data_IF_141971566404
#
_entry.id   IF_141971566404
#
_cell.length_a   1.000
_cell.length_b   1.000
_cell.length_c   1.000
_cell.angle_alpha   90.00
_cell.angle_beta   90.00
_cell.angle_gamma   90.00
#
_symmetry.space_group_name_H-M   'P 1'
#
loop_
_entity.id
_entity.type
_entity.pdbx_description
1 polymer ?
#
# COMPACT_ATOMS: atom_id res chain seq x y z
N UNK A 1 -43.26 -3.41 9.73
CA UNK A 1 -42.23 -3.86 10.30
C UNK A 1 -41.44 -4.33 9.11
N UNK A 2 -41.42 -3.47 7.85
CA UNK A 2 -39.68 -3.26 7.40
C UNK A 2 -39.00 -2.26 8.03
N UNK A 3 -39.36 -1.53 9.02
CA UNK A 3 -38.96 -0.30 9.57
C UNK A 3 -37.90 -0.72 10.56
N UNK A 4 -38.22 -1.61 11.69
CA UNK A 4 -37.32 -2.02 12.76
C UNK A 4 -36.41 -2.92 12.48
N UNK A 5 -36.55 -3.77 11.25
CA UNK A 5 -34.77 -4.62 10.57
C UNK A 5 -33.65 -3.91 10.41
N UNK A 6 -34.11 -2.63 9.12
CA UNK A 6 -33.58 -1.87 8.83
C UNK A 6 -32.71 -0.62 9.90
N UNK A 7 -33.73 -0.36 10.72
CA UNK A 7 -33.38 0.41 12.10
C UNK A 7 -32.22 -0.62 12.92
N UNK A 8 -32.53 -1.78 13.53
CA UNK A 8 -31.70 -2.12 14.05
C UNK A 8 -29.96 -2.44 13.42
N UNK A 9 -30.22 -2.66 11.97
CA UNK A 9 -29.17 -2.89 11.50
C UNK A 9 -28.44 -1.79 11.32
N UNK A 10 -28.57 -0.64 11.08
CA UNK A 10 -28.09 0.52 10.82
C UNK A 10 -27.66 1.08 12.41
N UNK A 11 -28.25 0.75 13.04
CA UNK A 11 -28.06 1.52 15.08
C UNK A 11 -26.70 0.31 15.19
N UNK A 12 -26.56 -1.26 14.49
CA UNK A 12 -25.52 -2.16 14.52
C UNK A 12 -24.49 -1.87 14.14
N UNK A 13 -24.20 -1.29 13.13
CA UNK A 13 -23.32 -0.57 11.88
C UNK A 13 -23.02 0.63 12.30
N UNK A 14 -23.56 1.37 12.97
CA UNK A 14 -23.04 2.80 13.67
C UNK A 14 -22.20 2.22 15.20
N UNK A 15 -22.79 1.14 15.66
CA UNK A 15 -22.25 0.64 17.02
C UNK A 15 -20.69 -0.06 16.46
N UNK A 16 -20.71 -0.41 15.70
CA UNK A 16 -19.23 -0.99 15.11
C UNK A 16 -18.61 -0.22 15.15
N UNK A 17 -18.53 0.77 13.68
CA UNK A 17 -18.47 2.05 13.79
C UNK A 17 -17.26 2.80 14.52
N UNK A 18 -18.10 2.67 15.98
CA UNK A 18 -17.93 4.07 16.77
C UNK A 18 -16.76 3.33 17.72
N UNK A 19 -17.23 2.15 17.38
CA UNK A 19 -15.70 0.73 18.39
C UNK A 19 -14.63 0.79 17.49
N UNK A 20 -14.99 0.96 16.49
CA UNK A 20 -13.38 1.33 15.45
C UNK A 20 -13.04 2.14 15.41
N UNK A 21 -13.80 3.73 15.13
CA UNK A 21 -13.29 5.34 15.74
C UNK A 21 -12.22 5.01 17.31
N UNK A 22 -12.86 4.32 18.00
CA UNK A 22 -12.46 4.72 19.45
C UNK A 22 -11.51 3.78 19.55
N UNK A 23 -11.11 2.35 18.94
CA UNK A 23 -9.77 1.51 18.97
C UNK A 23 -8.91 1.56 17.66
N UNK A 24 -9.29 1.53 16.73
CA UNK A 24 -8.18 1.68 15.35
C UNK A 24 -7.97 2.62 14.58
N UNK A 25 -9.02 3.56 14.38
CA UNK A 25 -9.39 4.43 13.46
C UNK A 25 -9.13 5.91 14.53
N UNK A 26 -8.05 6.03 15.19
CA UNK A 26 -7.18 7.08 15.86
C UNK A 26 -8.58 8.09 15.62
N UNK A 27 -9.53 8.36 16.11
CA UNK A 27 -10.91 9.17 16.13
C UNK A 27 -11.01 10.10 14.88
N UNK A 28 -10.54 9.75 13.69
CA UNK A 28 -10.62 10.48 12.27
C UNK A 28 -12.25 9.94 11.72
N UNK A 29 -13.28 9.07 12.10
CA UNK A 29 -14.80 9.32 11.66
C UNK A 29 -14.97 9.41 12.66
N UNK A 30 -14.74 10.25 13.69
CA UNK A 30 -16.65 10.60 14.44
C UNK A 30 -17.82 10.74 13.83
N UNK A 31 -18.76 10.52 14.95
CA UNK A 31 -20.43 10.21 14.56
C UNK A 31 -20.53 11.48 13.87
N UNK A 32 -20.61 12.85 14.39
CA UNK A 32 -20.44 14.25 13.23
C UNK A 32 -19.90 14.28 11.87
N UNK A 33 -18.68 13.41 12.18
CA UNK A 33 -17.89 13.45 10.86
C UNK A 33 -18.61 12.51 9.72
N UNK A 34 -18.92 11.07 10.25
CA UNK A 34 -19.60 9.99 9.60
C UNK A 34 -21.38 10.51 8.77
N UNK A 35 -21.89 11.38 9.98
CA UNK A 35 -23.38 11.62 9.46
C UNK A 35 -22.70 12.56 8.55
N UNK A 36 -22.01 13.91 8.45
CA UNK A 36 -21.53 14.45 7.18
C UNK A 36 -21.27 13.90 5.84
N UNK A 37 -20.34 12.79 6.02
CA UNK A 37 -20.23 12.44 4.65
C UNK A 37 -21.78 11.26 4.36
N UNK A 38 -22.12 10.61 4.85
CA UNK A 38 -23.25 10.05 4.84
C UNK A 38 -24.33 10.95 3.64
N UNK A 39 -24.55 11.89 4.63
CA UNK A 39 -25.79 13.08 4.23
C UNK A 39 -25.43 13.44 2.40
N UNK A 40 -24.11 13.12 1.89
CA UNK A 40 -24.02 12.96 0.45
C UNK A 40 -24.63 12.41 -0.33
N UNK A 41 -25.10 11.46 -0.05
CA UNK A 41 -25.75 10.36 -1.03
C UNK A 41 -27.54 10.36 -0.54
N UNK A 42 -27.74 11.47 -1.45
CA UNK A 42 -29.15 11.67 -0.96
C UNK A 42 -30.19 12.10 -2.35
N UNK A 43 -29.43 11.73 -3.66
CA UNK A 43 -30.15 11.67 -4.74
C UNK A 43 -31.38 10.49 -4.99
N UNK A 44 -32.52 10.72 -5.22
CA UNK A 44 -33.97 10.02 -5.50
C UNK A 44 -33.07 8.73 -5.70
N UNK A 45 -32.33 8.88 -6.69
CA UNK A 45 -31.72 6.99 -6.94
C UNK A 45 -31.50 6.46 -5.63
N UNK A 46 -30.12 7.23 -5.00
CA UNK A 46 -29.53 6.72 -3.62
C UNK A 46 -30.69 6.64 -2.60
N UNK A 47 -31.53 7.44 -2.56
CA UNK A 47 -33.04 7.29 -1.55
C UNK A 47 -33.77 5.80 -1.89
N UNK A 48 -33.39 5.74 -2.86
CA UNK A 48 -34.63 4.25 -3.43
C UNK A 48 -33.74 2.82 -3.44
N UNK A 49 -32.21 3.27 -3.45
CA UNK A 49 -31.07 2.35 -3.57
C UNK A 49 -30.92 2.17 -1.65
N UNK A 50 -31.10 2.37 -0.62
CA UNK A 50 -30.86 3.00 0.70
C UNK A 50 -29.90 3.04 0.75
N UNK A 51 -29.40 3.97 0.40
CA UNK A 51 -27.46 4.39 0.30
C UNK A 51 -27.00 4.69 1.46
N UNK A 52 -27.52 4.95 2.72
CA UNK A 52 -27.09 5.60 3.91
C UNK A 52 -26.41 4.47 4.35
N UNK A 53 -27.54 3.08 4.55
CA UNK A 53 -27.26 1.92 4.61
C UNK A 53 -25.99 0.79 4.35
N UNK A 54 -26.28 0.92 2.97
CA UNK A 54 -25.22 0.40 2.16
C UNK A 54 -23.58 1.36 2.31
N UNK A 55 -24.06 2.40 2.07
CA UNK A 55 -22.51 3.60 2.40
C UNK A 55 -22.19 2.92 4.32
N UNK A 56 -23.01 2.77 5.10
CA UNK A 56 -23.24 2.33 6.56
C UNK A 56 -22.79 1.02 6.35
N UNK A 57 -22.65 0.37 5.93
CA UNK A 57 -22.42 -0.98 5.53
C UNK A 57 -20.69 -1.03 4.86
N UNK A 58 -20.31 -0.24 3.96
CA UNK A 58 -18.90 -0.51 3.29
C UNK A 58 -17.97 0.54 4.33
N UNK A 59 -18.37 1.15 4.65
CA UNK A 59 -17.47 2.07 6.11
C UNK A 59 -17.25 0.92 7.16
N UNK A 60 -18.35 0.48 7.74
CA UNK A 60 -17.89 -0.54 8.99
C UNK A 60 -17.15 -1.49 8.58
N UNK A 61 -16.95 -1.86 6.85
CA UNK A 61 -15.84 -2.97 6.91
C UNK A 61 -14.79 -2.04 6.19
N UNK A 62 -14.35 -1.42 6.40
CA UNK A 62 -12.98 -0.20 6.35
C UNK A 62 -11.82 -0.45 7.09
N UNK A 63 -10.77 -1.01 6.50
CA UNK A 63 -9.61 -1.57 7.40
C UNK A 63 -8.45 -0.58 6.95
N UNK A 64 -8.54 0.28 8.62
CA UNK A 64 -7.42 1.41 8.69
C UNK A 64 -6.58 0.91 9.41
N UNK A 65 -5.30 1.48 9.26
CA UNK A 65 -3.86 0.74 9.67
C UNK A 65 -3.39 2.11 10.32
N UNK A 66 -3.26 1.90 11.88
CA UNK A 66 -2.69 3.14 12.14
C UNK A 66 -1.46 3.62 12.03
N UNK A 67 -0.57 4.35 13.26
CA UNK A 67 0.79 4.19 13.09
C UNK A 67 1.53 2.79 13.84
N UNK A 68 0.86 2.43 14.43
CA UNK A 68 1.12 1.30 14.93
C UNK A 68 1.40 -0.07 14.91
N UNK A 69 -0.07 -0.26 13.43
CA UNK A 69 0.15 -1.01 12.92
C UNK A 69 0.87 -1.33 12.15
N UNK A 70 1.21 0.01 11.27
CA UNK A 70 2.42 0.15 10.00
C UNK A 70 3.74 -0.46 10.63
N UNK A 71 4.25 0.41 11.57
CA UNK A 71 5.06 -0.17 12.92
C UNK A 71 5.77 -1.88 12.44
N UNK A 72 4.55 -2.46 13.04
CA UNK A 72 4.78 -4.17 13.49
C UNK A 72 4.62 -4.25 12.01
N UNK A 73 3.89 -3.96 10.81
CA UNK A 73 4.62 -4.70 10.11
C UNK A 73 5.63 -4.24 9.06
N UNK A 74 5.92 -3.23 9.35
CA UNK A 74 7.98 -2.96 9.25
C UNK A 74 8.65 -4.00 9.40
N UNK A 75 8.41 -4.22 11.18
CA UNK A 75 9.53 -5.11 11.71
C UNK A 75 8.99 -6.71 11.15
N UNK A 76 7.98 -7.01 10.50
CA UNK A 76 7.27 -8.05 9.62
C UNK A 76 8.13 -8.15 8.64
N UNK A 77 7.92 -6.97 7.74
CA UNK A 77 8.81 -7.15 6.07
C UNK A 77 10.41 -7.30 6.59
N UNK A 78 10.71 -6.56 7.71
CA UNK A 78 12.59 -6.70 7.40
C UNK A 78 12.65 -8.41 8.35
N UNK A 79 11.97 -8.75 9.25
CA UNK A 79 11.79 -10.14 9.84
C UNK A 79 12.03 -11.22 8.93
N UNK A 80 10.77 -11.11 8.59
CA UNK A 80 10.26 -12.04 7.80
C UNK A 80 10.68 -12.25 6.35
N UNK A 81 10.23 -11.55 5.65
CA UNK A 81 11.01 -11.25 4.04
C UNK A 81 12.26 -11.25 3.94
N UNK A 82 12.84 -10.71 4.81
CA UNK A 82 14.59 -10.01 4.81
C UNK A 82 15.37 -11.15 5.54
N UNK A 83 15.43 -10.97 6.85
CA UNK A 83 16.44 -11.77 7.51
C UNK A 83 16.81 -13.32 7.92
N UNK A 84 14.65 -13.63 7.82
CA UNK A 84 15.19 -15.06 7.83
C UNK A 84 15.71 -15.77 6.87
N UNK A 85 15.19 -15.22 5.77
CA UNK A 85 15.29 -15.62 4.35
C UNK A 85 16.90 -15.65 4.19
N UNK A 86 17.72 -14.23 4.63
CA UNK A 86 19.03 -14.61 4.54
C UNK A 86 19.82 -15.35 5.69
N UNK A 87 19.31 -15.47 6.50
CA UNK A 87 19.72 -16.92 7.48
C UNK A 87 19.34 -17.95 6.98
N UNK A 88 18.30 -18.70 6.44
CA UNK A 88 18.01 -19.38 5.83
C UNK A 88 19.28 -20.21 4.84
N UNK A 89 19.45 -18.89 3.73
CA UNK A 89 20.48 -18.86 2.75
C UNK A 89 21.80 -19.20 3.57
N UNK A 90 22.25 -18.43 4.48
CA UNK A 90 23.78 -18.98 4.82
C UNK A 90 24.03 -20.10 5.32
N UNK A 91 22.75 -20.85 6.13
CA UNK A 91 22.60 -21.97 6.41
C UNK A 91 23.13 -23.23 5.68
N UNK A 92 21.95 -22.85 4.76
CA UNK A 92 22.34 -23.90 3.32
C UNK A 92 23.73 -23.54 2.55
N UNK A 93 24.09 -22.35 2.28
CA UNK A 93 25.17 -22.24 1.60
C UNK A 93 26.90 -23.11 2.37
N UNK A 94 26.57 -23.11 4.16
CA UNK A 94 27.38 -23.85 4.72
C UNK A 94 27.12 -25.21 5.29
N UNK A 95 26.73 -26.15 4.74
CA UNK A 95 25.82 -27.32 4.46
C UNK A 95 25.21 -27.31 5.65
N UNK A 96 24.10 -26.88 5.90
CA UNK A 96 22.87 -26.73 6.84
C UNK A 96 23.79 -26.49 8.45
N UNK A 97 24.76 -25.85 8.41
CA UNK A 97 25.01 -25.35 9.87
C UNK A 97 23.98 -24.86 10.82
N UNK A 98 24.59 -24.97 12.07
CA UNK A 98 23.64 -24.70 13.39
C UNK A 98 24.50 -23.87 14.12
N UNK A 99 26.10 -23.33 14.05
CA UNK A 99 26.84 -22.70 14.45
C UNK A 99 26.38 -21.29 14.44
N UNK A 100 25.94 -20.99 15.48
CA UNK A 100 25.63 -19.27 15.79
C UNK A 100 26.40 -18.12 15.48
N UNK A 101 27.73 -19.11 15.64
CA UNK A 101 28.97 -18.01 15.72
C UNK A 101 28.95 -17.52 14.33
N UNK A 102 29.18 -18.01 13.15
CA UNK A 102 29.53 -18.39 11.67
C UNK A 102 28.46 -17.85 11.44
N UNK A 103 27.09 -18.13 11.63
CA UNK A 103 25.79 -17.52 11.01
C UNK A 103 25.54 -16.01 11.57
N UNK A 104 25.93 -15.88 12.65
CA UNK A 104 25.95 -14.18 12.86
C UNK A 104 26.74 -13.40 12.16
N UNK A 105 28.48 -14.41 12.41
CA UNK A 105 29.54 -13.52 11.52
C UNK A 105 29.05 -12.82 10.04
N UNK A 106 28.66 -14.39 9.29
CA UNK A 106 28.02 -14.21 7.68
C UNK A 106 27.01 -13.18 7.65
N UNK A 107 25.93 -13.22 8.64
CA UNK A 107 24.87 -12.42 8.63
C UNK A 107 25.03 -10.98 9.01
N UNK A 108 26.01 -10.39 9.29
CA UNK A 108 26.50 -9.23 9.62
C UNK A 108 27.13 -8.61 8.78
N UNK A 109 27.95 -9.72 8.01
CA UNK A 109 28.78 -9.65 6.61
C UNK A 109 28.21 -8.75 5.79
N UNK A 110 26.64 -10.11 5.64
CA UNK A 110 25.88 -9.51 4.58
C UNK A 110 25.04 -8.41 4.45
N UNK A 111 24.42 -7.92 6.02
CA UNK A 111 24.02 -7.11 6.31
C UNK A 111 24.65 -5.81 6.00
N UNK A 112 25.96 -5.33 6.00
CA UNK A 112 26.92 -4.52 5.83
C UNK A 112 26.85 -4.31 4.51
N UNK A 113 26.87 -5.36 3.54
CA UNK A 113 26.48 -5.52 1.59
C UNK A 113 25.30 -5.04 1.35
N UNK A 114 24.07 -4.42 2.27
CA UNK A 114 23.15 -4.39 1.78
C UNK A 114 22.68 -3.06 1.60
N UNK A 115 21.97 -2.57 0.96
CA UNK A 115 20.93 -1.71 0.87
C UNK A 115 19.18 -0.92 0.46
N UNK A 116 18.93 -0.46 1.59
CA UNK A 116 17.50 -0.37 1.82
C UNK A 116 17.25 0.88 0.88
N UNK A 117 16.28 0.47 -0.01
CA UNK A 117 15.61 2.08 -0.98
C UNK A 117 14.26 2.27 -0.57
N UNK A 118 13.74 3.25 -0.44
CA UNK A 118 11.83 3.12 -0.94
C UNK A 118 11.44 3.46 -1.68
N UNK A 119 10.65 3.16 -2.36
CA UNK A 119 10.42 3.20 -3.74
C UNK A 119 9.32 4.43 -3.65
N UNK A 120 9.70 5.32 -5.13
CA UNK A 120 8.84 6.36 -5.29
C UNK A 120 9.70 7.92 -4.94
N UNK A 121 9.01 9.27 -5.39
CA UNK A 121 9.22 10.17 -4.88
C UNK A 121 10.24 10.23 -3.42
N UNK A 122 11.09 11.35 -3.04
CA UNK A 122 11.05 11.55 -1.17
C UNK A 122 10.16 12.11 -0.89
N UNK A 123 9.49 12.48 -1.43
CA UNK A 123 8.22 13.40 -0.78
C UNK A 123 6.91 11.88 -0.90
N UNK A 124 7.00 10.87 -0.75
CA UNK A 124 5.87 10.40 -1.16
C UNK A 124 6.47 8.70 -0.14
N UNK A 125 5.33 7.96 0.16
CA UNK A 125 4.89 7.45 1.68
C UNK A 125 6.43 5.95 1.56
N UNK A 126 6.57 5.21 0.39
CA UNK A 126 7.79 4.12 0.45
C UNK A 126 9.34 5.07 0.98
N UNK A 127 9.40 6.11 0.76
CA UNK A 127 10.30 6.88 1.59
C UNK A 127 10.19 7.50 2.68
N UNK A 128 9.13 7.82 2.78
CA UNK A 128 8.77 8.57 4.47
C UNK A 128 8.85 6.76 5.63
N UNK A 129 8.57 5.90 4.60
CA UNK A 129 8.24 4.38 5.51
C UNK A 129 9.66 4.11 5.90
N UNK A 130 10.64 4.67 5.27
CA UNK A 130 12.21 3.84 5.79
C UNK A 130 12.75 4.51 7.11
N UNK A 131 12.12 5.87 6.95
CA UNK A 131 12.15 6.43 8.74
C UNK A 131 11.81 5.22 9.59
N UNK A 132 10.64 4.69 9.51
CA UNK A 132 10.46 3.80 10.54
C UNK A 132 10.74 2.89 10.53
N UNK A 133 11.08 2.45 9.56
CA UNK A 133 12.20 0.82 8.79
C UNK A 133 13.10 1.02 9.46
N UNK A 134 14.08 1.46 9.83
CA UNK A 134 15.14 1.81 10.62
C UNK A 134 14.98 2.00 11.85
N UNK A 135 14.02 2.58 12.87
CA UNK A 135 13.65 2.58 13.61
C UNK A 135 13.38 1.17 14.67
N UNK A 136 12.34 0.65 13.93
CA UNK A 136 11.66 -0.69 14.09
C UNK A 136 12.79 -1.79 14.28
N UNK A 137 13.47 -1.73 13.46
CA UNK A 137 14.16 -2.91 12.77
C UNK A 137 16.07 -2.39 13.56
N UNK A 138 16.26 -1.48 14.30
CA UNK A 138 16.89 -1.05 14.98
C UNK A 138 18.53 -1.19 14.02
N UNK A 139 18.06 -0.49 12.62
CA UNK A 139 19.38 -0.30 11.73
C UNK A 139 20.07 1.33 11.71
N UNK A 140 21.24 1.03 11.60
CA UNK A 140 22.38 2.23 10.94
C UNK A 140 21.93 3.11 9.77
N UNK A 141 21.84 4.41 9.81
CA UNK A 141 21.07 4.86 8.74
C UNK A 141 22.19 4.36 7.47
N UNK A 142 23.59 3.98 7.50
CA UNK A 142 24.54 4.00 6.79
C UNK A 142 24.08 2.35 5.35
N UNK A 143 22.53 1.93 5.78
CA UNK A 143 22.48 0.78 5.26
C UNK A 143 21.31 1.65 4.28
N UNK A 144 20.84 2.86 4.19
CA UNK A 144 20.14 3.39 3.51
C UNK A 144 20.73 4.43 2.47
N UNK A 145 20.07 4.24 1.55
CA UNK A 145 20.41 5.27 0.06
C UNK A 145 19.22 5.75 -1.09
N UNK A 146 19.45 6.66 -1.81
CA UNK A 146 18.78 6.94 -2.61
C UNK A 146 18.98 6.34 -3.89
N UNK A 147 17.99 6.37 -4.68
CA UNK A 147 17.94 5.73 -5.90
C UNK A 147 19.22 6.12 -7.18
N UNK A 148 19.45 7.40 -6.71
CA UNK A 148 20.23 8.01 -7.56
C UNK A 148 22.43 7.78 -6.82
N UNK A 149 22.07 7.36 -5.86
CA UNK A 149 23.22 6.36 -5.14
C UNK A 149 23.62 5.12 -5.50
N UNK A 150 22.62 4.39 -6.37
CA UNK A 150 22.97 3.41 -6.76
C UNK A 150 23.96 3.49 -8.19
N UNK A 151 23.93 4.07 -9.25
CA UNK A 151 24.80 4.40 -10.08
C UNK A 151 25.52 5.61 -9.88
N UNK A 152 26.42 5.75 -10.75
CA UNK A 152 27.30 6.91 -11.34
C UNK A 152 27.45 6.92 -12.37
N UNK A 153 27.32 8.16 -12.82
CA UNK A 153 27.21 8.74 -14.40
C UNK A 153 28.37 9.17 -14.36
N UNK A 154 29.71 9.08 -14.62
CA UNK A 154 30.78 10.04 -15.30
C UNK A 154 30.39 10.44 -16.55
N UNK A 155 30.96 12.05 -17.07
CA UNK A 155 30.82 12.61 -18.13
C UNK A 155 32.24 12.74 -18.63
N UNK A 156 32.88 11.83 -19.65
CA UNK A 156 33.95 12.21 -19.95
C UNK A 156 33.87 12.68 -21.06
N UNK A 157 34.62 13.97 -21.99
CA UNK A 157 34.34 14.62 -22.57
C UNK A 157 33.11 14.71 -23.42
N UNK A 158 32.43 15.56 -24.27
CA UNK A 158 31.32 15.80 -24.76
C UNK A 158 30.72 14.71 -25.65
N UNK A 159 31.14 13.59 -25.65
CA UNK A 159 30.52 12.34 -26.52
C UNK A 159 30.40 10.97 -26.23
N UNK A 160 31.02 10.37 -24.60
CA UNK A 160 31.30 9.19 -23.80
C UNK A 160 30.61 9.37 -22.34
N UNK A 161 29.05 8.75 -22.36
CA UNK A 161 28.95 8.33 -20.89
C UNK A 161 29.02 7.10 -20.77
N UNK A 162 29.99 6.73 -19.32
CA UNK A 162 30.06 6.10 -18.57
C UNK A 162 29.49 5.43 -17.17
N UNK A 163 28.77 4.64 -17.66
CA UNK A 163 27.85 4.26 -16.47
C UNK A 163 28.31 3.09 -15.43
N UNK A 164 28.48 3.21 -13.81
CA UNK A 164 29.06 1.93 -13.34
C UNK A 164 27.80 2.10 -11.71
N UNK A 165 28.36 1.23 -11.37
CA UNK A 165 27.68 0.98 -9.61
C UNK A 165 28.51 1.60 -9.14
N UNK A 166 28.00 2.57 -8.39
CA UNK A 166 28.52 3.22 -7.29
C UNK A 166 29.77 2.92 -5.92
N UNK A 167 29.13 1.66 -5.78
CA UNK A 167 29.15 1.06 -4.55
C UNK A 167 29.58 -0.38 -4.92
N UNK A 168 30.47 -0.98 -5.52
CA UNK A 168 30.79 -2.66 -5.86
C UNK A 168 30.43 -3.37 -4.67
N UNK A 169 31.43 -3.07 -3.52
CA UNK A 169 30.75 -3.78 -1.89
C UNK A 169 28.86 -4.23 -1.77
N UNK A 170 28.81 -3.29 -2.13
CA UNK A 170 27.32 -4.14 -2.07
C UNK A 170 26.80 -5.18 -3.41
N UNK A 171 25.90 -6.12 -2.37
CA UNK A 171 25.29 -7.28 -3.04
C UNK A 171 24.40 -7.18 -2.79
N UNK A 172 23.39 -6.77 -1.96
CA UNK A 172 22.15 -6.47 -1.76
C UNK A 172 21.37 -5.35 -1.86
N UNK A 173 20.35 -5.10 -2.72
CA UNK A 173 19.31 -4.20 -2.92
C UNK A 173 18.06 -4.21 -2.39
N UNK A 174 17.43 -3.81 -1.48
CA UNK A 174 15.53 -4.03 -1.04
C UNK A 174 14.94 -3.02 -1.31
N UNK A 175 14.23 -2.70 -2.28
CA UNK A 175 13.42 -2.00 -2.31
C UNK A 175 12.37 -1.89 -1.84
N UNK A 176 11.46 -0.63 -1.00
CA UNK A 176 10.73 -0.88 0.14
C UNK A 176 9.31 0.04 -0.29
N UNK A 177 8.37 -0.72 -0.22
CA UNK A 177 6.95 0.10 -0.90
C UNK A 177 5.64 -0.23 0.43
N UNK A 178 4.83 0.74 0.40
CA UNK A 178 3.55 1.11 1.10
C UNK A 178 2.79 0.17 0.42
N UNK A 179 1.89 0.21 -0.49
CA UNK A 179 0.90 -0.26 -1.25
C UNK A 179 1.71 -0.44 -2.61
N UNK A 180 1.44 -2.01 -3.25
CA UNK A 180 1.69 -2.69 -4.68
C UNK A 180 0.09 -3.12 -4.97
N UNK A 181 -0.52 -1.38 -5.81
CA UNK A 181 -1.90 -1.82 -5.83
C UNK A 181 -1.87 -2.39 -7.57
N UNK A 182 -1.46 -1.93 -8.55
CA UNK A 182 -1.35 -1.86 -10.30
C UNK A 182 0.41 -2.70 -10.28
N UNK A 183 1.30 -2.04 -9.19
CA UNK A 183 2.85 -2.24 -9.71
C UNK A 183 3.12 -1.73 -11.08
N UNK A 184 2.64 -0.70 -11.07
CA UNK A 184 2.83 0.54 -12.32
C UNK A 184 4.21 1.45 -11.91
N UNK A 185 3.77 1.80 -10.73
CA UNK A 185 4.77 2.84 -9.82
C UNK A 185 6.10 2.51 -9.76
N UNK A 186 5.98 0.94 -9.22
CA UNK A 186 7.14 0.39 -8.82
C UNK A 186 7.99 -0.05 -10.11
N UNK A 187 6.95 -0.58 -11.07
CA UNK A 187 7.77 -0.98 -12.37
C UNK A 187 8.83 0.35 -12.71
N UNK A 188 7.97 1.49 -12.89
CA UNK A 188 8.15 2.43 -13.88
C UNK A 188 9.71 3.10 -12.83
N UNK A 189 9.34 3.40 -11.43
CA UNK A 189 10.81 3.37 -10.31
C UNK A 189 11.36 2.64 -10.96
N UNK A 190 11.87 1.57 -10.85
CA UNK A 190 12.60 0.38 -10.91
C UNK A 190 13.27 0.08 -11.95
N UNK A 191 12.55 0.16 -12.96
CA UNK A 191 13.25 -0.11 -14.58
C UNK A 191 14.02 0.78 -14.71
N UNK A 192 14.43 2.04 -14.78
CA UNK A 192 15.90 3.15 -14.83
C UNK A 192 16.97 2.60 -13.61
N UNK A 193 16.44 1.48 -12.52
CA UNK A 193 17.69 1.80 -11.78
C UNK A 193 17.89 0.31 -11.84
N UNK A 194 16.98 -0.88 -11.38
CA UNK A 194 17.37 -2.49 -11.51
C UNK A 194 17.86 -3.02 -13.14
N UNK A 195 16.97 -2.43 -14.09
CA UNK A 195 18.00 -3.11 -15.06
C UNK A 195 19.33 -2.32 -15.51
N UNK A 196 20.11 -1.06 -15.42
CA UNK A 196 21.33 -1.15 -15.44
C UNK A 196 22.38 -1.75 -14.44
N UNK A 197 21.62 -1.86 -13.35
CA UNK A 197 22.21 -2.19 -12.56
C UNK A 197 22.83 -3.71 -12.42
N UNK A 198 21.60 -4.87 -13.01
CA UNK A 198 22.11 -6.25 -13.28
C UNK A 198 22.60 -6.20 -14.72
N UNK A 199 22.76 -5.36 -15.76
CA UNK A 199 23.58 -5.60 -16.74
C UNK A 199 25.15 -5.04 -16.17
N UNK A 200 25.50 -3.81 -15.20
CA UNK A 200 26.73 -3.43 -14.89
C UNK A 200 27.71 -4.59 -14.07
N UNK A 201 26.12 -5.30 -13.30
CA UNK A 201 26.80 -6.09 -11.76
C UNK A 201 25.84 -7.22 -12.39
N UNK A 202 26.03 -8.30 -12.52
CA UNK A 202 25.27 -9.79 -12.52
C UNK A 202 24.99 -10.43 -11.11
N UNK A 203 26.16 -10.45 -10.36
CA UNK A 203 26.13 -10.91 -9.25
C UNK A 203 25.35 -9.95 -8.16
N UNK A 204 24.49 -9.03 -8.27
CA UNK A 204 23.95 -8.65 -7.11
C UNK A 204 22.05 -9.19 -7.09
N UNK A 205 21.65 -9.39 -5.78
CA UNK A 205 20.60 -10.06 -5.50
C UNK A 205 19.87 -8.25 -5.48
N UNK A 206 18.21 -8.27 -6.07
CA UNK A 206 17.22 -7.26 -5.92
C UNK A 206 15.84 -7.57 -5.23
N UNK A 207 15.57 -6.92 -4.48
CA UNK A 207 14.62 -7.44 -3.69
C UNK A 207 13.22 -6.35 -4.01
N UNK A 208 12.29 -7.03 -4.28
CA UNK A 208 11.34 -6.10 -4.19
C UNK A 208 10.21 -6.20 -2.76
N UNK A 209 9.76 -6.02 -1.97
CA UNK A 209 9.26 -5.61 -0.87
C UNK A 209 8.30 -4.58 -0.09
N UNK A 210 6.74 -5.11 0.00
CA UNK A 210 6.00 -4.27 0.47
C UNK A 210 4.98 -4.85 1.49
N UNK A 211 4.39 -3.63 1.65
CA UNK A 211 4.05 -4.17 3.45
C UNK A 211 2.42 -4.39 2.95
N UNK A 212 1.88 -4.24 1.93
CA UNK A 212 0.43 -4.47 1.18
C UNK A 212 0.72 -4.96 -0.36
N UNK A 213 0.25 -5.98 -0.83
CA UNK A 213 -0.19 -5.79 -2.62
C UNK A 213 -1.46 -6.32 -3.00
N UNK A 214 -1.71 -6.06 -4.14
CA UNK A 214 -2.65 -6.90 -4.51
C UNK A 214 -1.64 -8.46 -5.00
N UNK A 215 -2.43 -9.17 -5.11
CA UNK A 215 -2.04 -10.83 -5.61
C UNK A 215 -1.88 -10.55 -7.34
N UNK A 216 -2.61 -9.31 -7.56
CA UNK A 216 -2.44 -9.12 -9.60
C UNK A 216 -1.41 -8.38 -9.38
N UNK A 217 -0.90 -7.27 -8.22
CA UNK A 217 0.02 -6.06 -8.49
C UNK A 217 1.38 -6.99 -7.99
N UNK A 218 1.58 -7.74 -7.42
CA UNK A 218 2.32 -8.87 -6.80
C UNK A 218 3.05 -9.52 -8.62
N UNK A 219 2.23 -10.22 -8.80
CA UNK A 219 2.15 -10.95 -10.05
C UNK A 219 3.12 -10.06 -11.22
N UNK A 220 2.17 -8.89 -11.43
CA UNK A 220 2.60 -7.83 -12.48
C UNK A 220 4.29 -7.31 -12.00
N UNK A 221 4.55 -7.20 -11.11
CA UNK A 221 6.00 -7.04 -10.22
C UNK A 221 6.97 -8.63 -10.55
N UNK A 222 6.76 -9.53 -10.12
CA UNK A 222 7.13 -11.21 -10.59
C UNK A 222 7.61 -11.02 -12.04
N UNK A 223 6.34 -10.92 -12.77
CA UNK A 223 6.49 -10.91 -14.62
C UNK A 223 7.61 -10.24 -14.63
N UNK A 224 8.01 -9.20 -14.36
CA UNK A 224 9.10 -7.80 -14.58
C UNK A 224 10.75 -8.90 -14.80
N UNK A 225 10.52 -10.39 -13.98
CA UNK A 225 12.09 -10.86 -13.89
C UNK A 225 13.13 -9.65 -13.74
N UNK A 226 13.13 -9.01 -13.43
CA UNK A 226 14.28 -7.98 -12.21
C UNK A 226 14.63 -8.28 -11.35
N UNK A 227 13.82 -8.85 -10.18
CA UNK A 227 14.15 -9.27 -8.98
C UNK A 227 14.29 -10.51 -9.02
N UNK A 228 14.80 -10.89 -8.33
CA UNK A 228 15.50 -11.87 -7.37
C UNK A 228 14.21 -12.38 -6.53
N UNK A 229 13.71 -11.77 -5.90
CA UNK A 229 12.23 -11.61 -5.13
C UNK A 229 11.58 -11.12 -4.73
N UNK A 230 10.41 -11.01 -5.04
CA UNK A 230 9.15 -10.07 -4.85
C UNK A 230 7.77 -10.77 -3.66
N UNK A 231 8.09 -9.86 -2.57
CA UNK A 231 7.01 -10.43 -1.88
C UNK A 231 5.85 -8.66 -1.02
N UNK A 232 4.86 -9.52 -0.16
CA UNK A 232 4.16 -8.49 0.56
C UNK A 232 3.68 -9.34 1.53
N UNK A 233 4.33 -8.28 2.66
CA UNK A 233 3.47 -8.76 4.45
C UNK A 233 1.98 -9.18 4.24
N UNK A 234 1.41 -8.59 3.67
CA UNK A 234 -0.07 -8.89 3.32
C UNK A 234 -0.40 -9.07 2.02
N UNK A 235 -0.84 -9.63 1.13
CA UNK A 235 -1.61 -10.44 0.40
C UNK A 235 -2.87 -9.79 -0.03
N UNK A 236 -3.47 -8.63 -0.87
CA UNK A 236 -5.14 -8.76 -1.25
C UNK A 236 -4.75 -9.37 -2.12
N UNK A 237 -5.96 -10.55 -1.86
CA UNK A 237 -6.86 -11.03 -2.73
C UNK A 237 -7.88 -10.59 -3.75
N UNK A 238 -8.40 -11.11 -4.30
CA UNK A 238 -9.62 -11.32 -5.22
C UNK A 238 -10.87 -10.71 -3.83
N UNK A 239 -10.95 -11.37 -2.59
CA UNK A 239 -11.94 -11.43 -1.96
C UNK A 239 -11.86 -10.20 -0.90
N UNK A 240 -10.93 -9.56 -1.12
CA UNK A 240 -10.28 -7.98 -0.32
C UNK A 240 -11.54 -6.83 -1.74
N UNK A 241 -11.08 -7.15 -2.89
CA UNK A 241 -12.41 -6.00 -3.57
C UNK A 241 -13.96 -6.30 -3.23
N UNK A 242 -14.44 -5.02 -2.54
CA UNK A 242 -15.23 -5.22 -1.72
C UNK A 242 -16.66 -5.41 -3.28
N UNK A 243 -16.62 -5.21 -4.40
CA UNK A 243 -17.57 -5.59 -4.94
C UNK A 243 -17.08 -6.94 -6.16
N UNK A 244 -16.37 -7.65 -5.80
CA UNK A 244 -16.13 -8.51 -6.41
C UNK A 244 -17.26 -10.12 -6.01
N UNK A 245 -16.97 -11.28 -6.94
CA UNK A 245 -18.11 -12.10 -7.02
C UNK A 245 -17.12 -12.97 -5.52
N UNK A 246 -16.08 -12.98 -5.55
CA UNK A 246 -15.15 -13.76 -4.09
C UNK A 246 -15.07 -12.70 -2.85
N UNK A 247 -15.76 -11.48 -2.49
CA UNK A 247 -15.99 -10.66 -2.18
C UNK A 247 -16.61 -11.01 -0.35
N UNK A 248 -15.60 -11.05 0.57
CA UNK A 248 -15.84 -11.46 1.64
C UNK A 248 -16.44 -10.57 2.47
N UNK A 249 -16.99 -9.47 2.46
CA UNK A 249 -17.60 -8.67 2.88
C UNK A 249 -19.28 -9.52 2.86
N UNK A 250 -19.21 -9.52 1.88
CA UNK A 250 -20.69 -10.22 1.16
C UNK A 250 -21.18 -11.21 1.48
N UNK A 251 -20.25 -12.20 1.87
CA UNK A 251 -20.36 -13.55 1.90
C UNK A 251 -21.66 -14.19 3.10
N UNK A 252 -21.79 -13.44 3.77
CA UNK A 252 -22.55 -13.79 5.43
C UNK A 252 -23.59 -12.07 5.18
N UNK A 253 -24.11 -11.85 4.40
CA UNK A 253 -24.79 -10.60 4.65
C UNK A 253 -26.59 -10.46 5.26
N UNK A 254 -26.47 -9.54 6.36
CA UNK A 254 -28.24 -9.33 6.87
C UNK A 254 -28.86 -8.63 5.27
N UNK A 255 -29.90 -9.34 4.99
CA UNK A 255 -31.16 -8.03 4.18
C UNK A 255 -31.14 -6.51 5.31
N UNK A 256 -31.30 -6.02 4.66
CA UNK A 256 -31.21 -5.61 3.15
C UNK A 256 -30.08 -4.86 2.90
N UNK A 257 -28.84 -5.35 3.17
CA UNK A 257 -27.33 -5.25 2.72
C UNK A 257 -27.58 -5.47 1.25
N UNK A 258 -27.14 -5.11 0.04
CA UNK A 258 -26.87 -5.33 -1.31
C UNK A 258 -25.95 -5.04 -1.93
N UNK A 259 -25.04 -5.96 -2.46
CA UNK A 259 -24.00 -5.71 -3.61
C UNK A 259 -23.64 -4.65 -4.93
N UNK A 260 -24.94 -5.11 -4.99
CA UNK A 260 -24.93 -4.14 -6.42
C UNK A 260 -25.34 -2.95 -6.38
N UNK A 261 -26.46 -2.92 -5.37
CA UNK A 261 -26.79 -1.23 -4.95
C UNK A 261 -25.56 -0.62 -4.48
N UNK A 262 -24.95 -0.84 -3.46
CA UNK A 262 -23.50 -0.57 -2.92
C UNK A 262 -22.15 0.17 -4.15
N UNK A 263 -22.26 -0.81 -4.90
CA UNK A 263 -21.61 -1.13 -6.24
C UNK A 263 -21.92 0.52 -7.29
N UNK A 264 -23.28 0.46 -7.23
CA UNK A 264 -24.04 1.78 -8.06
C UNK A 264 -23.89 2.68 -7.83
N UNK A 265 -24.07 2.66 -6.18
CA UNK A 265 -23.90 4.22 -5.41
C UNK A 265 -22.75 4.14 -5.58
N UNK A 266 -21.74 3.96 -5.38
CA UNK A 266 -20.08 4.04 -5.24
C UNK A 266 -19.63 4.23 -6.62
N UNK A 267 -20.12 4.06 -7.83
CA UNK A 267 -19.64 3.83 -8.90
C UNK A 267 -20.16 5.47 -9.46
N UNK A 268 -21.67 5.72 -8.99
CA UNK A 268 -22.24 6.78 -9.51
C UNK A 268 -21.62 8.29 -9.36
N UNK A 269 -21.23 8.04 -7.62
CA UNK A 269 -20.89 9.20 -6.94
C UNK A 269 -19.00 9.31 -7.53
N UNK A 270 -18.66 8.24 -7.62
CA UNK A 270 -16.89 8.15 -7.97
C UNK A 270 -17.10 8.55 -9.65
N UNK A 271 -18.08 8.42 -10.52
CA UNK A 271 -17.82 8.89 -11.59
C UNK A 271 -17.69 10.53 -11.51
N UNK A 272 -18.18 11.17 -10.83
CA UNK A 272 -18.19 12.56 -10.31
C UNK A 272 -17.05 12.70 -9.79
N UNK A 273 -16.09 12.09 -8.89
CA UNK A 273 -15.47 12.51 -8.15
C UNK A 273 -13.80 12.26 -8.98
N UNK A 274 -13.89 11.10 -9.51
CA UNK A 274 -12.89 9.88 -9.89
C UNK A 274 -12.95 9.60 -11.25
N UNK A 275 -13.26 10.05 -12.63
CA UNK A 275 -14.48 10.17 -13.57
C UNK A 275 -13.49 8.30 -14.27
N UNK A 276 -12.35 8.46 -14.09
CA UNK A 276 -11.40 7.77 -14.74
C UNK A 276 -11.44 6.30 -14.28
N UNK A 277 -11.15 6.22 -12.49
CA UNK A 277 -11.68 5.12 -11.69
C UNK A 277 -12.73 5.27 -10.50
N UNK A 278 -13.72 5.37 -10.98
CA UNK A 278 -14.71 5.05 -10.19
C UNK A 278 -15.20 4.62 -9.15
N UNK A 279 -14.38 3.20 -9.38
CA UNK A 279 -14.09 2.58 -7.59
C UNK A 279 -12.87 2.07 -7.44
N UNK A 280 -11.67 3.39 -7.53
CA UNK A 280 -10.41 2.95 -7.29
C UNK A 280 -9.67 2.68 -8.42
N UNK A 281 -8.53 3.21 -8.26
CA UNK A 281 -7.12 3.63 -9.37
C UNK A 281 -7.19 1.60 -9.91
N UNK A 282 -7.45 1.75 -11.24
CA UNK A 282 -7.48 0.55 -11.83
C UNK A 282 -8.49 -0.70 -11.33
N UNK A 283 -9.49 -0.33 -11.31
CA UNK A 283 -10.54 -1.43 -10.43
C UNK A 283 -10.11 -1.36 -9.38
N UNK A 284 -9.34 -0.72 -8.11
CA UNK A 284 -8.92 -1.44 -6.86
C UNK A 284 -10.10 -2.01 -5.69
N UNK A 285 -11.37 -0.97 -5.70
CA UNK A 285 -12.69 -1.93 -5.02
C UNK A 285 -12.16 -1.85 -3.97
N UNK A 286 -10.72 -1.57 -3.23
CA UNK A 286 -10.55 -1.62 -1.94
C UNK A 286 -11.31 -0.91 -1.02
N UNK A 287 -11.08 -0.94 0.55
CA UNK A 287 -11.66 -0.65 1.63
C UNK A 287 -10.52 -0.78 2.99
N UNK A 288 -9.61 0.27 2.50
CA UNK A 288 -8.52 0.19 3.37
C UNK A 288 -7.95 1.61 3.46
N UNK A 289 -7.22 2.08 4.46
CA UNK A 289 -6.46 3.45 4.40
C UNK A 289 -5.26 3.03 5.55
N UNK A 290 -4.44 4.14 5.64
CA UNK A 290 -3.10 4.25 6.03
C UNK A 290 -3.13 5.33 6.94
N UNK A 291 -2.22 6.00 8.28
CA UNK A 291 -2.35 6.83 8.94
C UNK A 291 -1.84 8.09 7.94
N UNK A 292 -0.75 7.75 6.92
CA UNK A 292 -0.19 8.70 6.10
C UNK A 292 -0.97 9.50 5.22
N UNK A 293 -1.71 8.33 4.52
CA UNK A 293 -3.05 8.71 3.59
C UNK A 293 -3.60 7.46 3.10
N UNK A 294 -4.93 7.88 2.60
CA UNK A 294 -5.41 6.73 1.65
C UNK A 294 -5.33 6.87 0.71
N UNK A 295 -5.13 4.82 0.25
CA UNK A 295 -4.77 4.84 -1.57
C UNK A 295 -5.55 5.14 -2.53
N UNK A 296 -5.38 5.49 -3.54
CA UNK A 296 -5.98 5.48 -4.64
C UNK A 296 -6.85 4.63 -5.26
N UNK A 297 -6.33 2.96 -4.95
CA UNK A 297 -6.99 1.81 -5.25
C UNK A 297 -8.11 1.89 -3.99
N UNK A 298 -8.29 2.18 -3.10
CA UNK A 298 -9.78 2.62 -2.41
C UNK A 298 -10.44 3.10 -3.06
N UNK A 299 -12.38 3.60 -2.95
CA UNK A 299 -12.72 3.96 -3.91
C UNK A 299 -13.38 4.98 -3.13
N UNK A 300 -13.08 5.83 -4.31
CA UNK A 300 -13.23 7.79 -4.12
C UNK A 300 -14.31 8.46 -3.40
N UNK A 301 -15.22 7.88 -2.96
CA UNK A 301 -16.39 7.96 -2.33
C UNK A 301 -15.92 7.99 -0.54
N UNK A 302 -14.56 7.54 -0.34
CA UNK A 302 -14.19 7.32 1.07
C UNK A 302 -13.27 8.18 1.28
N UNK A 303 -12.34 9.12 0.11
CA UNK A 303 -11.55 9.88 0.29
C UNK A 303 -11.00 10.67 -0.51
N UNK A 304 -11.77 11.08 -1.30
CA UNK A 304 -11.63 12.10 -2.55
C UNK A 304 -11.67 13.88 -1.57
N UNK A 305 -10.70 14.71 -1.85
CA UNK A 305 -10.51 15.94 -1.53
C UNK A 305 -10.03 16.50 -2.32
N UNK A 306 -10.54 17.00 -3.09
CA UNK A 306 -10.69 18.60 -4.21
C UNK A 306 -11.10 19.67 -3.90
N UNK A 307 -10.46 20.59 -2.89
CA UNK A 307 -10.86 21.94 -2.89
C UNK A 307 -11.45 22.69 -4.43
N UNK A 308 -10.99 22.03 -5.65
CA UNK A 308 -10.82 23.20 -6.72
C UNK A 308 -11.46 22.44 -7.75
N UNK A 309 -11.88 20.82 -6.87
CA UNK A 309 -13.12 20.19 -7.84
C UNK A 309 -14.23 20.26 -7.49
N UNK A 310 -15.13 18.71 -7.68
CA UNK A 310 -16.33 18.85 -7.19
C UNK A 310 -16.33 18.47 -5.41
N UNK A 311 -16.89 19.48 -4.65
CA UNK A 311 -17.00 19.27 -3.21
C UNK A 311 -17.73 18.28 -2.80
N UNK A 312 -16.24 17.59 -1.53
CA UNK A 312 -16.23 16.24 -1.32
C UNK A 312 -15.88 15.84 -0.16
N UNK A 313 -17.17 15.72 1.24
CA UNK A 313 -16.45 15.41 2.63
C UNK A 313 -16.21 14.19 2.47
N UNK A 314 -14.69 13.84 2.53
CA UNK A 314 -14.42 12.65 2.80
C UNK A 314 -14.30 12.26 4.56
N UNK A 315 -14.64 10.64 4.38
CA UNK A 315 -14.58 9.85 5.64
C UNK A 315 -13.13 9.68 5.69
N UNK A 316 -12.31 9.32 5.36
CA UNK A 316 -10.91 8.73 5.36
C UNK A 316 -10.18 9.54 4.42
N UNK A 317 -9.57 11.14 4.18
CA UNK A 317 -9.00 11.84 3.29
C UNK A 317 -7.65 10.95 3.00
N UNK A 318 -7.60 11.39 1.46
CA UNK A 318 -6.09 11.35 0.58
C UNK A 318 -5.95 12.86 0.59
N UNK A 319 -4.41 12.69 0.55
CA UNK A 319 -3.83 14.19 0.61
C UNK A 319 -3.67 14.17 -1.29
N UNK A 320 -4.03 14.59 -2.04
CA UNK A 320 -3.24 15.15 -3.42
C UNK A 320 -2.00 15.15 -3.38
N UNK A 321 -1.28 15.09 -5.01
CA UNK A 321 0.13 15.81 -4.98
C UNK A 321 -0.32 16.53 -5.87
N UNK A 322 0.48 17.89 -5.24
CA UNK A 322 0.46 19.03 -5.47
C UNK A 322 1.22 19.06 -6.95
N UNK A 323 1.45 20.13 -7.92
CA UNK A 323 2.76 19.65 -9.06
C UNK A 323 2.92 20.82 -9.55
N UNK A 324 2.34 21.48 -8.24
CA UNK A 324 3.05 23.37 -8.70
C UNK A 324 2.58 24.07 -8.80
N UNK A 325 2.51 25.58 -8.79
CA UNK A 325 1.85 26.28 -9.68
C UNK A 325 1.99 25.93 -11.55
N UNK A 326 0.18 26.07 -12.05
CA UNK A 326 0.88 26.57 -13.17
C UNK A 326 1.15 27.89 -13.81
N UNK A 327 2.25 27.74 -14.35
CA UNK A 327 2.85 29.30 -14.79
C UNK A 327 2.47 30.13 -15.98
#
# INVERSE_FOLDING_TARGET
MIDTKHQRLADQLRSKMKSLDETLWEGRAKEAHVNRWLAQFNSTEDLADDAELQMLFLASNFLYFGAREIRALLRSLFRDLYQYKLLESIRKERSDTLDLSTIEEEYKNRLKNTRFIGVGNPSESGSHMLYYFRQENRLGKEYFINSHQVLSTTRFLLKHHTTKVRNPAIKHYVFIDDLCGSGSQAKDYCKSIVEPLKRLKSDVRVYYFTLFATSYGLEQIRNLLWFDEVAAVVELDESFKCFSEKSRIYSDVATPIDKEKARQISHRHGSKLAPKYPLGWRDGQLLLGFFHNTPDNTLPIIWHDDPEGHSWTPLFRRFPKQYGWEA
#
